data_IF_714291293523
#
_entry.id   IF_714291293523
#
_cell.length_a   1.000
_cell.length_b   1.000
_cell.length_c   1.000
_cell.angle_alpha   90.00
_cell.angle_beta   90.00
_cell.angle_gamma   90.00
#
_symmetry.space_group_name_H-M   'P 1'
#
loop_
_entity.id
_entity.type
_entity.pdbx_description
1 polymer ?
#
# COMPACT_ATOMS: atom_id res chain seq x y z
N UNK A 1 -15.06 -6.11 -27.85
CA UNK A 1 -15.20 -6.05 -26.32
C UNK A 1 -14.80 -4.89 -25.82
N UNK A 2 -14.67 -3.81 -26.48
CA UNK A 2 -13.79 -2.75 -25.64
C UNK A 2 -15.15 -1.62 -25.16
N UNK A 3 -16.26 -1.52 -25.91
CA UNK A 3 -17.27 -0.64 -25.09
C UNK A 3 -17.69 -1.52 -24.01
N UNK A 4 -18.06 -2.41 -23.67
CA UNK A 4 -18.80 -3.37 -22.73
C UNK A 4 -17.33 -3.09 -21.43
N UNK A 5 -16.08 -3.55 -21.45
CA UNK A 5 -15.15 -3.03 -20.31
C UNK A 5 -15.42 -2.05 -19.49
N UNK A 6 -15.29 -0.48 -20.94
CA UNK A 6 -15.54 0.66 -20.32
C UNK A 6 -16.94 1.03 -20.02
N UNK A 7 -17.89 0.33 -20.29
CA UNK A 7 -18.72 0.57 -19.35
C UNK A 7 -18.79 0.34 -17.96
N UNK A 8 -18.30 -1.08 -17.62
CA UNK A 8 -18.39 -2.20 -16.65
C UNK A 8 -17.19 -1.10 -15.45
N UNK A 9 -16.27 -0.48 -15.66
CA UNK A 9 -15.24 0.09 -15.13
C UNK A 9 -15.89 1.59 -15.19
N UNK A 10 -16.54 2.26 -15.80
CA UNK A 10 -17.47 3.38 -15.57
C UNK A 10 -18.62 3.23 -14.54
N UNK A 11 -19.71 2.30 -14.62
CA UNK A 11 -20.07 1.74 -13.50
C UNK A 11 -19.92 1.01 -12.24
N UNK A 12 -18.48 1.03 -11.95
CA UNK A 12 -18.02 0.40 -10.47
C UNK A 12 -17.76 1.80 -9.95
N UNK A 13 -18.17 2.25 -8.62
CA UNK A 13 -18.26 2.98 -7.74
C UNK A 13 -16.78 3.49 -7.33
N UNK A 14 -16.11 4.26 -6.60
CA UNK A 14 -14.79 4.74 -6.59
C UNK A 14 -14.85 4.62 -4.85
N UNK A 15 -13.89 3.94 -4.31
CA UNK A 15 -12.27 3.59 -4.90
C UNK A 15 -12.57 2.42 -5.26
N UNK A 16 -12.20 2.14 -6.65
CA UNK A 16 -11.61 1.20 -7.23
C UNK A 16 -10.41 0.98 -7.96
N UNK A 17 -10.04 -0.62 -8.61
CA UNK A 17 -8.59 -1.04 -8.84
C UNK A 17 -8.95 -1.45 -9.83
N UNK A 18 -8.25 -1.95 -10.71
CA UNK A 18 -8.37 -2.44 -12.20
C UNK A 18 -7.04 -3.62 -12.60
N UNK A 19 -7.02 -5.39 -12.37
CA UNK A 19 -6.47 -5.59 -12.48
C UNK A 19 -5.97 -6.67 -13.90
N UNK A 20 -4.90 -6.91 -14.53
CA UNK A 20 -4.84 -6.66 -16.00
C UNK A 20 -4.49 -9.02 -15.52
N UNK A 21 -5.06 -9.41 -16.36
CA UNK A 21 -4.88 -10.64 -15.61
C UNK A 21 -4.29 -11.46 -16.68
N UNK A 22 -3.24 -12.15 -17.00
CA UNK A 22 -2.85 -13.22 -18.28
C UNK A 22 -2.36 -12.22 -18.97
N UNK A 23 -1.23 -12.58 -20.04
CA UNK A 23 -0.83 -12.57 -21.14
C UNK A 23 -1.13 -11.90 -22.26
N UNK A 24 -2.74 -12.49 -22.39
CA UNK A 24 -3.44 -11.59 -23.49
C UNK A 24 -4.56 -10.32 -22.72
N UNK A 25 -4.69 -10.30 -21.32
CA UNK A 25 -4.83 -8.66 -21.12
C UNK A 25 -3.86 -7.87 -20.74
N UNK A 26 -2.38 -8.57 -20.04
CA UNK A 26 -1.56 -7.28 -20.38
C UNK A 26 -0.92 -6.93 -21.75
N UNK A 27 -0.51 -7.58 -22.60
CA UNK A 27 0.03 -7.14 -24.05
C UNK A 27 -0.74 -8.13 -25.28
N UNK A 28 -1.58 -8.31 -24.93
CA UNK A 28 -2.74 -9.30 -26.47
C UNK A 28 -1.72 -10.73 -26.14
N UNK A 29 -0.62 -10.93 -25.47
CA UNK A 29 0.01 -12.27 -25.54
C UNK A 29 -0.34 -12.74 -26.88
N UNK A 30 -0.39 -14.29 -27.49
CA UNK A 30 0.18 -14.73 -28.46
C UNK A 30 -0.52 -14.46 -29.77
N UNK A 31 -1.58 -13.10 -29.53
CA UNK A 31 -2.55 -12.60 -30.28
C UNK A 31 -2.09 -10.95 -30.63
N UNK A 32 -1.20 -10.23 -29.87
CA UNK A 32 -1.09 -9.11 -30.11
C UNK A 32 -0.82 -8.42 -31.25
N UNK A 33 -0.76 -8.92 -32.44
CA UNK A 33 -0.78 -8.58 -34.02
C UNK A 33 -1.73 -8.41 -34.95
N UNK A 34 -2.66 -9.20 -33.81
CA UNK A 34 -3.99 -9.28 -34.98
C UNK A 34 -4.96 -8.50 -34.66
N UNK A 35 -5.44 -7.55 -35.99
CA UNK A 35 -6.62 -6.61 -36.29
C UNK A 35 -7.54 -6.23 -35.40
N UNK A 36 -8.05 -7.65 -34.64
CA UNK A 36 -8.96 -7.52 -33.86
C UNK A 36 -8.58 -7.56 -32.29
N UNK A 37 -7.34 -7.65 -32.06
CA UNK A 37 -6.95 -7.24 -30.48
C UNK A 37 -6.03 -5.98 -30.32
N UNK A 38 -6.21 -5.40 -28.89
CA UNK A 38 -5.88 -3.74 -28.92
C UNK A 38 -4.47 -4.39 -27.93
N UNK A 39 -4.12 -5.30 -27.55
CA UNK A 39 -2.59 -5.28 -27.15
C UNK A 39 -2.40 -4.88 -25.84
N UNK A 40 -3.53 -5.04 -25.10
CA UNK A 40 -3.32 -4.46 -23.35
C UNK A 40 -4.47 -4.48 -23.13
N UNK A 41 -4.60 -4.07 -22.01
CA UNK A 41 -6.21 -3.91 -21.34
C UNK A 41 -6.02 -1.88 -21.04
N UNK A 42 -4.72 -1.92 -20.69
CA UNK A 42 -3.89 -0.64 -20.24
C UNK A 42 -4.82 0.56 -21.32
N UNK A 43 -5.17 -0.10 -22.47
CA UNK A 43 -5.26 0.99 -23.57
C UNK A 43 -6.64 1.50 -23.33
N UNK A 44 -7.44 0.75 -22.89
CA UNK A 44 -8.96 0.65 -22.35
C UNK A 44 -9.54 1.71 -21.07
N UNK A 45 -8.59 0.74 -20.11
CA UNK A 45 -8.74 0.85 -18.64
C UNK A 45 -7.29 1.18 -17.53
N UNK A 46 -7.13 2.45 -16.80
CA UNK A 46 -5.82 2.42 -15.98
C UNK A 46 -5.94 1.13 -15.34
N UNK A 47 -4.85 0.25 -15.57
CA UNK A 47 -4.16 -0.78 -14.74
C UNK A 47 -3.55 -0.09 -13.40
N UNK A 48 -4.22 -1.41 -12.33
CA UNK A 48 -3.30 -1.15 -10.72
C UNK A 48 -1.94 -1.91 -11.00
N UNK A 49 -2.56 -2.98 -11.46
CA UNK A 49 -1.95 -4.80 -11.16
C UNK A 49 -1.80 -5.50 -12.80
N UNK A 50 -0.47 -6.26 -12.94
CA UNK A 50 -0.46 -7.04 -13.79
C UNK A 50 0.01 -8.29 -13.42
N UNK A 51 -1.11 -9.38 -13.70
CA UNK A 51 -0.57 -10.12 -13.36
C UNK A 51 -0.12 -11.47 -14.48
N UNK A 52 0.87 -11.35 -14.19
CA UNK A 52 1.47 -12.68 -15.62
C UNK A 52 1.08 -14.28 -16.10
N UNK A 53 1.13 -14.38 -16.60
CA UNK A 53 0.69 -15.92 -17.20
C UNK A 53 0.16 -16.05 -18.45
N UNK A 54 0.04 -17.59 -18.59
CA UNK A 54 -0.68 -18.06 -20.58
C UNK A 54 -1.25 -19.39 -20.07
N UNK A 55 -1.87 -19.23 -18.89
CA UNK A 55 -2.84 -18.77 -18.00
C UNK A 55 -1.95 -18.60 -16.76
N UNK A 56 -1.99 -17.73 -15.91
CA UNK A 56 -0.98 -17.52 -14.53
C UNK A 56 -1.11 -18.64 -13.93
N UNK A 57 -0.25 -18.38 -13.10
CA UNK A 57 -0.07 -20.35 -11.69
C UNK A 57 -1.06 -19.51 -11.16
N UNK A 58 -1.60 -21.13 -10.29
CA UNK A 58 -2.14 -20.64 -9.14
C UNK A 58 -2.09 -19.64 -7.71
N UNK A 59 0.08 -19.75 -7.83
CA UNK A 59 0.51 -19.22 -6.62
C UNK A 59 0.80 -17.48 -7.12
N UNK A 60 0.98 -17.46 -8.86
CA UNK A 60 1.06 -15.60 -8.76
C UNK A 60 -0.42 -15.23 -9.36
N UNK A 61 -1.55 -15.85 -9.02
CA UNK A 61 -3.05 -15.44 -9.28
C UNK A 61 -3.24 -14.95 -7.67
N UNK A 62 -2.49 -15.71 -7.20
CA UNK A 62 -3.18 -15.99 -5.45
C UNK A 62 -2.60 -14.24 -5.00
N UNK A 63 -0.40 -14.37 -4.87
CA UNK A 63 -0.07 -13.05 -4.68
C UNK A 63 -0.80 -12.10 -5.63
N UNK A 64 -1.01 -11.92 -7.08
CA UNK A 64 -1.18 -10.83 -7.52
C UNK A 64 -3.01 -9.97 -7.07
N UNK A 65 -3.49 -10.97 -6.43
CA UNK A 65 -4.82 -10.48 -5.56
C UNK A 65 -4.54 -9.80 -4.65
N UNK A 66 -3.33 -10.93 -4.02
CA UNK A 66 -3.13 -10.46 -2.21
C UNK A 66 -2.52 -8.89 -2.64
N UNK A 67 -1.59 -8.21 -3.20
CA UNK A 67 -1.22 -7.29 -3.83
C UNK A 67 -2.54 -5.95 -4.21
N UNK A 68 -3.08 -6.55 -5.15
CA UNK A 68 -4.07 -5.63 -5.77
C UNK A 68 -5.32 -5.53 -4.21
N UNK A 69 -5.08 -6.32 -3.62
CA UNK A 69 -5.84 -5.66 -1.91
C UNK A 69 -4.80 -4.31 -0.98
N UNK A 70 -4.07 -4.97 -1.12
CA UNK A 70 -3.20 -4.16 -0.11
C UNK A 70 -3.05 -2.58 -1.09
N UNK A 71 -2.95 -2.08 -2.08
CA UNK A 71 -3.19 -1.64 -2.67
C UNK A 71 -4.76 -0.60 -3.24
N UNK A 72 -5.59 -1.70 -2.68
CA UNK A 72 -6.90 -1.21 -2.52
C UNK A 72 -7.02 -0.66 -0.95
N UNK A 73 -6.88 -1.21 0.06
CA UNK A 73 -6.65 -0.58 1.26
C UNK A 73 -5.83 0.75 1.72
N UNK A 74 -4.91 0.94 0.43
CA UNK A 74 -4.27 2.20 0.49
C UNK A 74 -5.15 3.15 -0.01
N UNK A 75 -5.60 3.15 -1.21
CA UNK A 75 -6.48 4.11 -2.12
C UNK A 75 -7.88 4.75 -0.80
N UNK A 76 -8.26 3.64 -0.32
CA UNK A 76 -9.33 3.63 0.69
C UNK A 76 -8.78 4.51 1.78
N UNK A 77 -7.49 4.43 2.07
CA UNK A 77 -7.24 5.19 3.65
C UNK A 77 -6.40 6.34 3.17
N UNK A 78 -6.21 6.47 1.36
CA UNK A 78 -5.43 7.61 0.77
C UNK A 78 -6.55 8.80 0.97
N UNK A 79 -5.76 10.23 1.95
CA UNK A 79 -6.11 11.21 2.24
C UNK A 79 -5.37 12.49 1.29
N UNK A 80 -6.44 13.24 0.51
CA UNK A 80 -5.67 14.17 0.40
C UNK A 80 -4.61 14.70 1.40
N UNK A 81 -3.43 15.80 0.88
CA UNK A 81 -3.09 16.23 2.03
C UNK A 81 -3.84 17.66 2.80
N UNK A 82 -3.85 17.21 4.12
CA UNK A 82 -4.74 18.61 4.57
C UNK A 82 -4.05 19.53 5.02
N UNK A 83 -4.90 20.73 5.38
CA UNK A 83 -3.93 21.76 6.65
C UNK A 83 -3.44 20.95 7.88
N UNK A 84 -3.57 20.15 8.13
CA UNK A 84 -3.06 18.97 9.35
C UNK A 84 -2.16 18.74 9.02
N UNK A 85 -1.83 18.23 7.47
CA UNK A 85 -0.09 17.71 6.78
C UNK A 85 1.05 18.96 6.84
N UNK A 86 0.55 20.56 6.94
CA UNK A 86 1.47 21.29 7.29
C UNK A 86 1.50 21.85 8.58
N UNK A 87 1.18 21.12 9.64
CA UNK A 87 1.27 21.32 11.15
C UNK A 87 2.90 21.05 11.30
N UNK A 88 3.31 21.75 12.07
CA UNK A 88 4.90 20.69 12.43
C UNK A 88 4.32 20.01 13.62
N UNK A 89 4.79 18.77 12.87
CA UNK A 89 4.81 17.27 14.01
C UNK A 89 5.27 17.60 15.15
N UNK A 90 4.35 17.54 16.32
CA UNK A 90 4.79 17.27 17.46
C UNK A 90 5.57 16.41 18.01
N UNK A 91 7.13 16.70 18.63
CA UNK A 91 7.87 15.68 18.62
C UNK A 91 7.87 15.42 19.97
N UNK A 92 7.99 13.59 19.98
CA UNK A 92 7.58 12.91 21.12
C UNK A 92 8.70 13.03 22.27
N UNK A 93 8.51 13.77 23.25
CA UNK A 93 9.09 13.50 24.41
C UNK A 93 10.53 14.94 24.15
N UNK A 94 9.74 16.23 23.75
CA UNK A 94 10.89 17.18 23.39
C UNK A 94 12.00 17.55 24.26
N UNK A 95 12.08 17.47 25.57
CA UNK A 95 12.66 17.84 26.76
C UNK A 95 13.69 16.61 26.85
N UNK A 96 13.82 15.67 26.17
CA UNK A 96 14.61 14.78 26.30
C UNK A 96 15.79 14.58 25.14
N UNK A 97 17.10 14.86 25.86
CA UNK A 97 18.15 14.36 24.59
C UNK A 97 17.94 12.79 23.61
N UNK A 98 18.20 13.37 22.56
CA UNK A 98 18.27 12.25 22.05
C UNK A 98 19.38 10.95 21.54
N UNK A 99 20.70 11.16 22.33
CA UNK A 99 20.81 9.92 22.43
C UNK A 99 20.39 9.21 23.82
N UNK A 100 20.03 10.01 24.59
CA UNK A 100 19.78 9.11 25.86
C UNK A 100 18.37 8.38 25.53
N UNK A 101 17.36 8.99 24.39
CA UNK A 101 15.86 8.22 24.35
C UNK A 101 16.55 7.18 23.39
N UNK A 102 17.40 6.92 22.51
CA UNK A 102 17.99 6.13 21.87
C UNK A 102 18.93 5.06 22.92
N UNK A 103 18.82 5.18 23.91
CA UNK A 103 19.76 3.82 25.09
C UNK A 103 18.51 3.36 25.24
N UNK A 104 17.37 4.18 25.88
CA UNK A 104 16.39 3.74 26.60
C UNK A 104 15.32 2.57 25.84
N UNK A 105 15.52 2.92 24.73
CA UNK A 105 14.55 2.20 23.63
C UNK A 105 15.32 1.04 23.23
N UNK A 106 16.51 1.21 22.55
CA UNK A 106 17.35 0.23 22.68
C UNK A 106 16.96 -0.95 23.73
N UNK A 107 17.23 -0.52 24.98
CA UNK A 107 17.53 -1.51 26.66
C UNK A 107 15.89 -2.05 26.53
N UNK A 108 14.89 -1.06 26.71
CA UNK A 108 13.88 -1.75 26.29
C UNK A 108 13.20 -2.76 25.57
N UNK A 109 13.32 -2.41 24.32
CA UNK A 109 13.46 -3.86 22.95
C UNK A 109 14.29 -4.48 23.12
N UNK A 110 15.41 -4.37 23.79
CA UNK A 110 16.21 -6.10 24.48
C UNK A 110 15.89 -7.02 25.21
N UNK A 111 15.03 -6.04 26.46
CA UNK A 111 14.30 -6.42 27.35
C UNK A 111 13.31 -7.16 27.02
N UNK A 112 12.11 -6.68 26.13
CA UNK A 112 10.58 -6.12 26.05
C UNK A 112 10.43 -6.68 24.65
N UNK A 113 10.97 -7.31 23.85
CA UNK A 113 11.20 -7.22 22.43
C UNK A 113 10.02 -5.84 21.52
N UNK A 114 10.36 -5.87 20.22
CA UNK A 114 9.86 -4.63 19.28
C UNK A 114 8.61 -3.74 20.15
N UNK A 115 7.83 -4.58 20.37
CA UNK A 115 6.09 -3.91 21.22
C UNK A 115 5.86 -3.49 22.08
N UNK A 116 6.34 -4.17 22.95
CA UNK A 116 6.39 -4.51 24.62
C UNK A 116 7.93 -3.10 25.05
N UNK A 117 8.72 -3.04 24.38
CA UNK A 117 9.84 -2.16 24.65
C UNK A 117 9.47 -0.94 24.36
N UNK A 118 9.03 -0.73 23.12
CA UNK A 118 8.26 0.83 23.07
C UNK A 118 7.36 0.87 23.89
N UNK A 119 6.40 0.22 24.30
CA UNK A 119 5.36 0.71 25.35
C UNK A 119 6.03 1.42 26.54
N UNK A 120 7.08 0.46 27.11
CA UNK A 120 7.73 0.42 27.84
C UNK A 120 8.66 2.38 27.96
N UNK A 121 9.18 1.72 27.08
CA UNK A 121 10.16 3.16 27.02
C UNK A 121 9.16 4.54 26.87
N UNK A 122 8.38 4.70 25.89
CA UNK A 122 7.69 5.75 25.85
C UNK A 122 6.95 6.29 27.45
N UNK A 123 6.25 5.16 27.82
CA UNK A 123 5.56 5.59 29.13
C UNK A 123 6.64 5.83 30.22
N UNK A 124 8.18 5.40 30.34
CA UNK A 124 9.15 5.65 31.27
C UNK A 124 9.57 7.41 31.11
N UNK A 125 9.84 7.57 29.26
CA UNK A 125 9.90 8.89 29.19
C UNK A 125 8.58 9.79 29.54
N UNK A 126 7.34 9.40 29.62
CA UNK A 126 6.30 9.75 29.77
C UNK A 126 6.37 10.73 31.32
N UNK A 127 6.76 9.44 32.54
CA UNK A 127 6.92 9.53 34.02
C UNK A 127 8.28 10.55 33.97
N UNK A 128 9.14 10.78 33.27
CA UNK A 128 10.38 11.55 33.49
C UNK A 128 10.45 12.41 33.13
N UNK A 129 9.57 13.19 32.02
CA UNK A 129 8.84 14.74 31.94
C UNK A 129 7.74 14.83 32.93
N UNK A 130 7.36 14.01 33.53
CA UNK A 130 6.11 14.88 34.09
C UNK A 130 6.45 15.27 35.84
N UNK A 131 7.81 14.27 35.87
CA UNK A 131 7.94 14.55 37.73
C UNK A 131 8.98 15.57 37.84
N UNK A 132 9.24 16.46 36.80
CA UNK A 132 9.78 17.83 37.55
C UNK A 132 8.69 19.00 37.56
#
# INVERSE_FOLDING_TARGET
MRSPALRAWQSAPDPKICISYGACGNSGGIFHDLYCVWGGTDKIVPVDVYIPGCPPTPAATLYGFAMALGLLEQKIHARLPGEQDERPTELLHPDMVQPLRVRIDREARRLAGYRYGRQIADDYMRLLGAGR
#
